data_IF_568245351351
#
_entry.id   IF_568245351351
#
_cell.length_a   1.000
_cell.length_b   1.000
_cell.length_c   1.000
_cell.angle_alpha   90.00
_cell.angle_beta   90.00
_cell.angle_gamma   90.00
#
_symmetry.space_group_name_H-M   'P 1'
#
loop_
_entity.id
_entity.type
_entity.pdbx_description
1 polymer ?
#
# COMPACT_ATOMS: atom_id res chain seq x y z
N UNK A 1 -10.14 19.47 -4.12
CA UNK A 1 -11.08 18.52 -5.31
C UNK A 1 -9.87 19.01 -6.86
N UNK A 2 -9.04 19.51 -6.94
CA UNK A 2 -8.75 19.23 -8.42
C UNK A 2 -7.56 18.24 -8.19
N UNK A 3 -6.79 18.05 -7.54
CA UNK A 3 -5.66 16.69 -7.57
C UNK A 3 -6.57 15.22 -7.64
N UNK A 4 -7.18 15.28 -7.30
CA UNK A 4 -8.26 13.67 -7.19
C UNK A 4 -8.99 13.70 -8.83
N UNK A 5 -9.22 14.72 -9.42
CA UNK A 5 -9.12 14.51 -10.79
C UNK A 5 -7.88 14.43 -11.82
N UNK A 6 -7.15 14.98 -11.26
CA UNK A 6 -5.51 14.81 -12.07
C UNK A 6 -5.14 13.16 -12.11
N UNK A 7 -5.47 12.85 -10.93
CA UNK A 7 -4.88 10.72 -10.71
C UNK A 7 -5.73 10.10 -11.52
N UNK A 8 -7.08 10.40 -11.67
CA UNK A 8 -8.19 9.71 -12.44
C UNK A 8 -7.94 9.68 -13.75
N UNK A 9 -7.57 10.82 -14.24
CA UNK A 9 -7.42 11.62 -15.62
C UNK A 9 -5.90 10.62 -15.71
N UNK A 10 -5.01 10.18 -15.29
CA UNK A 10 -4.12 10.01 -14.95
C UNK A 10 -3.89 8.15 -15.72
N UNK A 11 -5.17 7.75 -14.38
CA UNK A 11 -5.30 6.28 -14.85
C UNK A 11 -6.55 6.25 -16.15
N UNK A 12 -7.13 7.28 -16.12
CA UNK A 12 -8.10 6.78 -17.60
C UNK A 12 -7.18 6.71 -18.50
N UNK A 13 -5.87 7.46 -18.90
CA UNK A 13 -5.07 7.33 -19.82
C UNK A 13 -4.14 5.98 -20.07
N UNK A 14 -3.85 6.01 -18.91
CA UNK A 14 -3.25 4.28 -18.81
C UNK A 14 -4.23 2.88 -19.17
N UNK A 15 -5.57 2.90 -18.73
CA UNK A 15 -6.48 2.37 -19.15
C UNK A 15 -6.63 2.43 -20.72
N UNK A 16 -7.10 3.40 -21.85
CA UNK A 16 -6.90 3.28 -22.53
C UNK A 16 -5.99 2.88 -23.96
N UNK A 17 -4.58 2.83 -23.24
CA UNK A 17 -3.90 2.43 -24.01
C UNK A 17 -3.02 1.04 -23.63
N UNK A 18 -3.56 0.07 -22.77
CA UNK A 18 -3.60 -0.63 -22.64
C UNK A 18 -1.91 -1.07 -22.42
N UNK A 19 -1.43 0.09 -21.29
CA UNK A 19 0.79 -0.33 -21.79
C UNK A 19 0.52 -1.15 -19.97
N UNK A 20 -0.56 -1.73 -19.02
CA UNK A 20 -0.35 -2.69 -18.09
C UNK A 20 -1.67 -3.30 -17.77
N UNK A 21 -1.31 -4.42 -17.64
CA UNK A 21 -2.63 -4.86 -17.14
C UNK A 21 -2.87 -4.55 -15.59
N UNK A 22 -2.03 -4.77 -14.67
CA UNK A 22 -2.60 -4.08 -13.41
C UNK A 22 -1.54 -2.82 -13.05
N UNK A 23 -2.39 -1.88 -12.56
CA UNK A 23 -2.15 -0.52 -12.11
C UNK A 23 -2.54 -0.26 -10.73
N UNK A 24 -1.53 0.41 -9.91
CA UNK A 24 -1.50 0.78 -8.76
C UNK A 24 -0.76 2.03 -8.09
N UNK A 25 -1.03 2.82 -7.15
CA UNK A 25 -0.70 3.94 -7.16
C UNK A 25 -0.03 3.36 -5.67
N UNK A 26 1.35 4.21 -5.11
CA UNK A 26 1.79 3.92 -4.44
C UNK A 26 2.77 5.34 -3.82
N UNK A 27 3.01 5.39 -2.83
CA UNK A 27 3.40 6.57 -1.66
C UNK A 27 5.13 6.56 -1.91
N UNK A 28 6.14 7.23 -1.85
CA UNK A 28 7.23 6.96 -1.97
C UNK A 28 7.84 6.20 -0.96
N UNK A 29 6.95 6.26 0.25
CA UNK A 29 7.19 5.13 1.67
C UNK A 29 6.72 3.54 1.67
N UNK A 30 6.40 3.93 0.84
CA UNK A 30 5.71 2.34 0.39
C UNK A 30 6.44 1.13 -0.54
N UNK A 31 6.48 -0.05 -0.22
CA UNK A 31 7.16 -1.00 -0.64
C UNK A 31 6.38 -2.33 -0.58
N UNK A 32 6.27 -2.64 -1.84
CA UNK A 32 5.50 -4.45 -2.09
C UNK A 32 6.13 -5.29 -1.98
N UNK A 33 5.81 -6.26 -1.14
CA UNK A 33 6.22 -7.48 -0.47
C UNK A 33 5.45 -8.68 -0.76
N UNK A 34 5.91 -8.82 -1.65
CA UNK A 34 4.89 -10.55 -1.92
C UNK A 34 5.83 -11.56 -1.36
N UNK A 35 5.68 -11.74 0.05
CA UNK A 35 6.53 -12.73 0.72
C UNK A 35 6.74 -14.17 0.65
N UNK A 36 5.50 -14.45 -0.26
CA UNK A 36 5.64 -16.07 -1.24
C UNK A 36 5.78 -16.35 -2.46
N UNK A 37 5.87 -15.08 -3.22
CA UNK A 37 5.97 -15.25 -4.58
C UNK A 37 7.23 -14.63 -5.22
N UNK A 38 7.64 -14.98 -6.34
CA UNK A 38 9.29 -14.34 -6.42
C UNK A 38 9.21 -12.97 -7.02
N UNK A 39 7.88 -12.59 -7.21
CA UNK A 39 7.58 -11.01 -7.80
C UNK A 39 5.91 -10.69 -7.75
N UNK A 40 5.44 -9.47 -7.75
CA UNK A 40 4.43 -8.91 -8.06
C UNK A 40 3.01 -9.65 -8.76
N UNK A 41 3.86 -9.95 -10.09
CA UNK A 41 3.29 -10.58 -11.36
C UNK A 41 3.00 -11.77 -10.99
N UNK A 42 3.59 -12.72 -10.57
CA UNK A 42 3.14 -13.97 -10.00
C UNK A 42 1.81 -14.09 -8.51
N UNK A 43 2.17 -13.32 -7.97
CA UNK A 43 0.97 -13.05 -7.29
C UNK A 43 -0.18 -12.51 -7.41
N UNK A 44 0.07 -11.60 -8.68
CA UNK A 44 -1.56 -10.90 -9.67
C UNK A 44 -2.03 -11.89 -10.55
N UNK A 45 -1.14 -13.29 -10.56
CA UNK A 45 -1.68 -13.79 -12.04
C UNK A 45 -2.68 -14.55 -11.22
N UNK A 46 -3.10 -15.07 -9.86
CA UNK A 46 -4.58 -15.65 -8.67
C UNK A 46 -5.18 -14.59 -8.87
N UNK A 47 -5.48 -13.26 -9.28
CA UNK A 47 -6.44 -12.49 -9.30
C UNK A 47 -7.28 -12.02 -10.59
N UNK A 48 -6.74 -12.42 -11.83
CA UNK A 48 -6.75 -11.84 -13.12
C UNK A 48 -8.20 -11.89 -13.59
N UNK A 49 -9.55 -12.60 -12.66
CA UNK A 49 -10.56 -12.90 -12.95
C UNK A 49 -11.44 -11.81 -12.16
N UNK A 50 -10.23 -10.97 -10.97
CA UNK A 50 -11.77 -9.87 -10.57
C UNK A 50 -10.81 -8.51 -10.86
N UNK A 51 -11.80 -7.36 -10.79
CA UNK A 51 -11.42 -5.97 -11.43
C UNK A 51 -10.00 -5.62 -10.49
N UNK A 52 -10.19 -6.16 -9.01
CA UNK A 52 -9.03 -5.34 -8.26
C UNK A 52 -8.69 -5.90 -6.91
N UNK A 53 -7.41 -6.07 -6.06
CA UNK A 53 -7.28 -6.88 -5.03
C UNK A 53 -6.23 -5.63 -4.35
N UNK A 54 -6.97 -5.53 -2.74
CA UNK A 54 -6.46 -5.22 -2.00
C UNK A 54 -5.05 -5.36 -1.41
N UNK A 55 -3.83 -5.13 -1.22
CA UNK A 55 -2.85 -5.33 0.07
C UNK A 55 -2.67 -4.55 0.44
N UNK A 56 -2.63 -5.47 2.11
CA UNK A 56 -2.56 -4.39 3.46
C UNK A 56 -1.39 -4.14 3.56
N UNK A 57 -1.54 -2.63 4.51
CA UNK A 57 -0.25 -2.30 4.99
C UNK A 57 0.80 -3.35 6.34
N UNK A 58 1.83 -3.66 6.33
CA UNK A 58 2.87 -3.60 7.39
C UNK A 58 3.17 -2.60 7.81
N UNK A 59 2.80 -1.70 8.71
CA UNK A 59 3.35 -0.64 9.62
C UNK A 59 4.46 -0.83 9.94
N UNK A 60 5.61 0.08 9.48
CA UNK A 60 6.80 0.22 10.24
C UNK A 60 7.05 1.54 10.75
N UNK A 61 7.73 1.55 12.20
CA UNK A 61 7.76 2.32 13.27
C UNK A 61 9.91 2.73 12.99
N UNK A 62 10.32 3.50 13.79
CA UNK A 62 11.69 3.93 13.55
C UNK A 62 12.71 2.76 13.94
N UNK A 63 12.16 2.08 14.61
CA UNK A 63 13.59 0.45 15.00
C UNK A 63 14.40 1.15 15.94
N UNK A 64 14.15 2.44 16.80
CA UNK A 64 14.37 3.10 17.63
C UNK A 64 15.60 4.50 16.80
N UNK A 65 15.88 4.10 15.75
CA UNK A 65 16.13 5.51 15.17
C UNK A 65 16.06 7.00 15.45
N UNK A 66 16.99 7.71 15.86
CA UNK A 66 16.57 9.46 15.74
C UNK A 66 17.14 9.71 14.43
N UNK A 67 17.75 9.55 14.42
CA UNK A 67 18.87 9.97 12.70
C UNK A 67 19.01 9.01 11.55
N UNK A 68 18.89 9.16 10.11
CA UNK A 68 18.92 8.54 9.30
C UNK A 68 20.42 7.65 8.97
N UNK A 69 20.98 6.89 8.43
CA UNK A 69 22.09 5.95 8.49
C UNK A 69 22.13 6.38 6.48
N UNK A 70 23.05 5.55 6.34
CA UNK A 70 23.53 5.35 4.77
C UNK A 70 22.82 4.44 4.07
N UNK A 71 22.21 3.30 4.98
CA UNK A 71 21.43 2.67 4.45
C UNK A 71 20.02 2.52 3.82
N UNK A 72 19.75 1.80 3.04
CA UNK A 72 18.29 1.60 2.56
C UNK A 72 17.15 1.58 3.52
N UNK A 73 16.13 2.66 3.22
CA UNK A 73 14.80 2.17 4.06
C UNK A 73 14.39 0.92 4.31
N UNK A 74 14.46 0.16 3.50
CA UNK A 74 14.12 -1.08 3.79
C UNK A 74 15.20 -2.26 4.27
N UNK A 75 16.36 -1.87 4.84
CA UNK A 75 17.22 -2.63 5.86
C UNK A 75 17.26 -1.73 7.04
N UNK A 76 17.16 -0.36 7.20
CA UNK A 76 16.81 0.03 7.98
C UNK A 76 15.76 0.45 9.31
N UNK A 77 14.63 0.12 8.32
CA UNK A 77 13.65 0.23 9.51
C UNK A 77 12.74 -1.52 9.19
N UNK A 78 12.85 -2.07 10.48
CA UNK A 78 12.75 -3.71 10.55
C UNK A 78 11.98 -3.95 11.89
N UNK A 79 11.26 -2.96 12.75
CA UNK A 79 10.50 -3.40 13.49
C UNK A 79 9.01 -2.52 13.54
N UNK A 80 8.09 -2.94 13.24
CA UNK A 80 6.66 -2.93 12.58
C UNK A 80 5.80 -3.59 13.83
N UNK A 81 4.57 -2.85 13.44
CA UNK A 81 2.97 -3.46 13.98
C UNK A 81 2.87 -5.27 14.14
N UNK A 82 2.51 -5.40 15.13
CA UNK A 82 2.79 -7.10 15.08
C UNK A 82 2.01 -8.05 14.45
N UNK A 83 0.66 -6.58 13.59
CA UNK A 83 -0.26 -7.41 12.58
C UNK A 83 -0.02 -6.29 11.11
N UNK A 84 -1.01 -6.40 10.38
CA UNK A 84 -1.08 -6.06 9.35
C UNK A 84 -2.24 -4.93 9.37
N UNK A 85 -2.14 -3.92 8.99
CA UNK A 85 -2.92 -2.53 9.14
C UNK A 85 -4.25 -2.91 8.28
N UNK A 86 -5.27 -1.95 9.21
CA UNK A 86 -6.59 -2.53 8.10
C UNK A 86 -7.11 -1.41 6.57
N UNK A 87 -6.06 -0.86 6.10
CA UNK A 87 -6.21 -0.13 5.26
C UNK A 87 -4.81 -0.59 4.48
N UNK A 88 -4.75 -0.31 3.25
CA UNK A 88 -3.57 -0.57 2.05
C UNK A 88 -3.87 -0.20 0.89
N UNK A 89 -3.26 -0.49 -0.24
CA UNK A 89 -3.29 -0.18 -1.45
C UNK A 89 -4.02 -0.92 -2.57
N UNK A 90 -4.85 -0.42 -3.39
CA UNK A 90 -5.30 -1.42 -4.57
C UNK A 90 -4.69 -1.51 -5.98
N UNK A 91 -4.40 -2.75 -6.50
CA UNK A 91 -4.14 -3.17 -7.38
C UNK A 91 -5.05 -2.95 -8.84
N UNK A 92 -5.37 -2.56 -9.31
CA UNK A 92 -6.58 -2.55 -10.00
C UNK A 92 -6.21 -3.05 -11.46
N UNK A 93 -6.77 -4.30 -12.17
CA UNK A 93 -6.79 -5.23 -13.61
C UNK A 93 -7.53 -4.30 -14.45
N UNK A 94 -6.74 -3.55 -15.58
CA UNK A 94 -6.86 -2.57 -16.45
C UNK A 94 -7.92 -3.49 -17.78
N UNK A 95 -8.45 -4.67 -17.56
CA UNK A 95 -9.31 -5.80 -18.57
C UNK A 95 -10.64 -5.07 -18.38
N UNK A 96 -10.89 -4.77 -17.27
CA UNK A 96 -12.15 -4.01 -16.26
C UNK A 96 -12.33 -2.82 -16.59
N UNK A 97 -13.61 -2.29 -16.84
CA UNK A 97 -14.16 -0.43 -16.46
C UNK A 97 -14.15 -0.16 -15.14
N UNK A 98 -13.15 0.64 -15.29
CA UNK A 98 -12.73 1.68 -13.40
C UNK A 98 -14.27 2.23 -13.53
N UNK A 99 -15.13 2.46 -12.49
CA UNK A 99 -15.96 3.36 -12.09
C UNK A 99 -15.93 4.34 -10.97
N UNK A 100 -15.00 3.98 -10.17
CA UNK A 100 -14.60 5.09 -9.12
C UNK A 100 -13.39 4.71 -8.09
N UNK A 101 -12.58 5.77 -8.38
CA UNK A 101 -11.07 5.29 -7.37
C UNK A 101 -11.41 6.20 -6.17
N UNK A 102 -11.05 5.65 -5.30
CA UNK A 102 -10.63 6.16 -4.04
C UNK A 102 -8.99 5.81 -3.59
N UNK A 103 -8.08 6.26 -2.56
CA UNK A 103 -6.59 6.21 -2.42
C UNK A 103 -6.37 4.45 -1.72
N UNK A 104 -7.52 4.16 -0.96
CA UNK A 104 -7.17 2.54 -0.62
C UNK A 104 -8.30 1.35 -1.46
N UNK A 105 -8.77 1.50 -2.41
CA UNK A 105 -9.86 0.68 -3.07
C UNK A 105 -10.63 1.40 -4.48
N UNK A 106 -10.67 0.67 -5.24
CA UNK A 106 -11.22 0.65 -6.45
C UNK A 106 -12.38 0.16 -7.00
N UNK A 107 -13.77 0.70 -7.08
CA UNK A 107 -14.79 0.08 -7.42
C UNK A 107 -14.92 0.07 -9.49
N UNK A 108 -15.17 -1.09 -9.39
CA UNK A 108 -14.90 -1.44 -11.29
C UNK A 108 -16.65 -1.49 -11.25
N UNK A 109 -16.39 -1.37 -13.06
CA UNK A 109 -17.79 -1.73 -13.71
C UNK A 109 -18.26 -2.97 -14.08
N UNK A 110 -18.88 -4.14 -14.25
CA UNK A 110 -18.46 -5.29 -15.01
C UNK A 110 -20.12 -5.67 -15.49
N UNK A 111 -19.78 -5.97 -16.68
CA UNK A 111 -21.87 -6.16 -17.63
C UNK A 111 -22.01 -7.94 -17.04
N UNK A 112 -23.08 -7.70 -16.58
CA UNK A 112 -23.93 -9.33 -16.41
C UNK A 112 -25.25 -9.47 -17.06
N UNK A 113 -25.48 -10.38 -17.92
CA UNK A 113 -26.81 -9.93 -18.46
C UNK A 113 -27.34 -9.19 -18.83
N UNK A 114 -26.62 -8.43 -19.53
CA UNK A 114 -26.72 -6.58 -19.86
C UNK A 114 -27.12 -5.82 -19.06
N UNK A 115 -26.53 -5.90 -17.58
CA UNK A 115 -26.56 -5.08 -16.62
C UNK A 115 -25.54 -4.57 -16.45
N UNK A 116 -25.15 -3.45 -16.14
CA UNK A 116 -23.71 -3.05 -15.36
C UNK A 116 -24.03 -3.11 -13.79
N UNK A 117 -23.41 -3.72 -13.39
CA UNK A 117 -22.78 -4.35 -11.89
C UNK A 117 -21.72 -3.43 -11.32
N UNK A 118 -22.30 -3.09 -10.22
CA UNK A 118 -20.60 -2.19 -9.84
C UNK A 118 -19.83 -3.57 -9.02
N UNK A 119 -18.61 -3.53 -8.80
CA UNK A 119 -17.97 -4.73 -7.98
C UNK A 119 -17.03 -4.10 -7.47
N UNK A 120 -16.90 -4.64 -6.15
CA UNK A 120 -15.80 -3.81 -5.30
C UNK A 120 -14.61 -4.73 -5.27
N UNK A 121 -13.00 -3.93 -4.92
CA UNK A 121 -12.10 -4.93 -4.62
C UNK A 121 -12.40 -5.66 -3.48
N UNK A 122 -11.67 -6.65 -4.09
CA UNK A 122 -11.24 -8.12 -3.63
C UNK A 122 -10.35 -8.38 -2.30
N UNK A 123 -9.94 -9.21 -1.52
CA UNK A 123 -8.84 -8.83 -0.53
C UNK A 123 -8.00 -10.14 -0.77
N UNK A 124 -6.88 -11.09 -0.42
CA UNK A 124 -6.45 -11.68 -1.22
C UNK A 124 -7.02 -13.23 -0.81
N UNK A 125 -7.88 -13.47 0.11
CA UNK A 125 -8.93 -14.23 0.49
C UNK A 125 -10.02 -14.23 -0.68
N UNK A 126 -10.30 -13.59 -1.54
CA UNK A 126 -10.75 -13.15 -2.65
C UNK A 126 -12.89 -13.10 -1.85
N UNK A 127 -12.40 -11.88 -0.70
CA UNK A 127 -13.12 -11.60 0.09
C UNK A 127 -13.83 -10.37 -0.40
N UNK A 128 -15.08 -9.62 -0.79
CA UNK A 128 -15.14 -8.40 -1.13
C UNK A 128 -14.69 -7.21 0.27
N UNK A 129 -13.71 -6.31 -0.17
CA UNK A 129 -14.24 -5.10 0.86
C UNK A 129 -15.59 -4.27 0.81
N UNK A 130 -15.35 -3.80 2.14
CA UNK A 130 -16.46 -2.88 2.57
C UNK A 130 -15.77 -1.80 3.32
N UNK A 131 -15.57 -0.57 2.43
CA UNK A 131 -14.97 0.50 2.89
C UNK A 131 -13.73 0.46 3.12
N UNK A 132 -12.50 0.54 2.99
CA UNK A 132 -11.21 0.07 3.84
C UNK A 132 -11.11 -0.60 4.91
N UNK A 133 -11.92 -0.99 5.40
CA UNK A 133 -11.79 -1.56 6.84
C UNK A 133 -12.19 -2.96 6.83
N UNK A 134 -11.51 -3.96 6.28
CA UNK A 134 -11.40 -5.60 7.13
C UNK A 134 -11.08 -6.00 8.34
N UNK A 135 -11.97 -6.00 9.06
CA UNK A 135 -11.68 -6.04 10.82
C UNK A 135 -11.42 -7.47 10.78
N UNK A 136 -12.01 -8.52 9.77
CA UNK A 136 -12.22 -10.41 9.78
C UNK A 136 -11.06 -10.48 8.59
N UNK A 137 -9.97 -11.87 8.87
CA UNK A 137 -9.20 -12.55 8.29
C UNK A 137 -8.67 -11.63 7.51
N UNK A 138 -7.64 -11.67 7.92
CA UNK A 138 -5.51 -10.75 7.83
C UNK A 138 -4.85 -12.01 7.96
N UNK A 139 -5.72 -13.32 8.64
CA UNK A 139 -4.74 -14.55 8.58
C UNK A 139 -4.22 -15.28 6.83
N UNK A 140 -2.92 -15.67 6.91
CA UNK A 140 -2.68 -16.67 5.88
C UNK A 140 -2.26 -15.64 4.23
N UNK A 141 -2.32 -14.49 4.58
CA UNK A 141 -1.86 -13.21 3.21
C UNK A 141 -0.51 -13.40 3.37
N UNK A 142 -0.03 -13.59 1.42
CA UNK A 142 1.33 -14.38 0.99
C UNK A 142 1.68 -12.85 0.70
N UNK A 143 0.88 -11.30 0.78
CA UNK A 143 1.55 -10.30 0.35
C UNK A 143 1.34 -9.36 1.27
N UNK A 144 2.06 -8.10 1.54
CA UNK A 144 2.19 -6.86 2.09
C UNK A 144 2.48 -5.28 1.63
N UNK A 145 2.08 -4.72 2.26
CA UNK A 145 3.09 -3.32 1.56
C UNK A 145 3.51 -2.58 3.12
N UNK A 146 4.99 -2.70 3.24
CA UNK A 146 5.56 -2.03 4.06
C UNK A 146 5.58 -0.51 4.06
N UNK A 147 4.97 0.06 4.67
CA UNK A 147 4.74 1.31 4.67
C UNK A 147 5.70 2.02 6.18
N UNK A 148 6.61 2.74 6.00
CA UNK A 148 7.75 3.22 6.51
C UNK A 148 7.13 4.46 7.21
N UNK A 149 5.95 4.44 7.63
CA UNK A 149 5.13 5.85 8.40
C UNK A 149 6.03 6.96 9.42
N UNK A 150 7.18 6.34 10.02
CA UNK A 150 7.62 6.85 10.89
C UNK A 150 8.78 7.95 10.20
N UNK A 151 9.69 6.46 9.67
CA UNK A 151 10.74 6.43 9.45
C UNK A 151 11.79 6.82 10.99
N UNK A 152 13.18 8.23 10.80
CA UNK A 152 13.32 7.85 11.99
C UNK A 152 12.67 9.33 12.94
N UNK A 153 13.00 9.35 14.40
CA UNK A 153 12.50 10.50 14.72
C UNK A 153 12.68 11.64 14.23
N UNK A 154 13.27 12.19 13.61
CA UNK A 154 14.38 13.44 13.16
C UNK A 154 12.66 13.43 12.05
N UNK A 155 12.66 12.21 11.09
CA UNK A 155 12.17 12.45 10.34
C UNK A 155 10.90 12.58 10.40
N UNK A 156 10.26 12.18 11.35
CA UNK A 156 8.92 11.91 11.52
C UNK A 156 8.34 13.74 12.15
N UNK A 157 9.29 14.22 12.98
CA UNK A 157 8.84 15.82 12.99
C UNK A 157 8.78 16.80 12.39
N UNK A 158 10.18 16.57 11.15
CA UNK A 158 9.70 17.46 10.02
C UNK A 158 8.79 16.91 8.76
N UNK A 159 8.68 16.01 8.62
CA UNK A 159 7.79 15.22 7.80
C UNK A 159 6.11 15.26 8.07
N UNK A 160 5.88 15.06 9.42
CA UNK A 160 4.66 14.51 9.59
C UNK A 160 4.30 15.49 10.41
N UNK A 161 5.28 16.07 11.56
CA UNK A 161 4.58 16.83 12.82
C UNK A 161 4.51 18.57 11.78
N UNK A 162 5.55 18.55 11.48
CA UNK A 162 5.60 20.36 10.91
C UNK A 162 4.80 20.59 9.66
N UNK A 163 5.37 20.16 8.43
CA UNK A 163 4.91 19.61 7.29
C UNK A 163 3.39 19.36 7.21
N UNK A 164 3.25 18.40 8.09
CA UNK A 164 1.64 17.60 7.85
C UNK A 164 1.45 16.76 6.72
N UNK A 165 0.20 16.52 6.31
CA UNK A 165 -0.45 15.71 5.38
C UNK A 165 -0.70 16.53 4.28
N UNK A 166 -0.86 15.99 2.88
CA UNK A 166 -1.16 16.96 1.71
C UNK A 166 -3.05 17.50 2.20
N UNK A 167 -3.71 16.74 3.18
CA UNK A 167 -5.48 16.51 3.01
C UNK A 167 -5.86 17.45 4.58
N UNK A 168 -4.44 17.83 5.07
CA UNK A 168 -4.87 18.85 6.48
C UNK A 168 -4.48 20.11 5.93
N UNK A 169 -4.88 21.24 6.41
CA UNK A 169 -4.21 22.42 6.96
C UNK A 169 -3.34 22.64 8.25
N UNK A 170 -3.56 21.59 8.72
CA UNK A 170 -3.24 21.46 10.12
C UNK A 170 -2.91 20.15 10.33
N UNK A 171 -0.93 19.70 10.73
CA UNK A 171 -0.86 18.54 10.97
C UNK A 171 -1.53 17.99 12.24
N UNK A 172 -2.45 16.97 11.78
CA UNK A 172 -3.06 15.94 12.81
C UNK A 172 -1.89 15.21 13.80
N UNK A 173 -0.35 15.48 13.52
CA UNK A 173 0.16 14.64 13.99
C UNK A 173 1.22 15.51 15.15
N UNK A 174 1.01 14.43 16.29
CA UNK A 174 1.53 14.96 17.64
C UNK A 174 2.58 14.25 17.75
N UNK A 175 3.73 14.55 18.96
CA UNK A 175 4.36 14.00 19.67
C UNK A 175 3.79 12.79 20.25
N UNK A 176 2.46 13.13 20.88
CA UNK A 176 1.35 12.01 21.22
C UNK A 176 1.35 10.55 20.26
N UNK A 177 0.59 11.09 19.32
CA UNK A 177 0.79 10.61 17.88
C UNK A 177 1.75 9.35 18.04
N UNK A 178 3.33 10.26 17.85
CA UNK A 178 4.46 9.43 17.58
C UNK A 178 4.14 8.42 18.80
N UNK A 179 4.16 8.60 19.98
CA UNK A 179 4.18 7.43 20.79
C UNK A 179 3.29 6.30 20.77
N UNK A 180 2.11 7.22 20.60
CA UNK A 180 0.94 5.88 20.08
C UNK A 180 1.31 4.88 19.17
N UNK A 181 2.03 5.18 17.93
CA UNK A 181 2.34 4.44 16.84
C UNK A 181 3.68 3.46 17.55
N UNK A 182 4.92 4.48 18.02
CA UNK A 182 5.59 3.57 18.32
C UNK A 182 5.02 2.35 19.11
N UNK A 183 4.67 2.50 20.05
CA UNK A 183 3.76 1.53 21.16
C UNK A 183 3.66 0.19 20.67
N UNK A 184 2.66 0.47 19.28
CA UNK A 184 2.36 -0.85 18.57
C UNK A 184 3.63 -1.81 17.71
N UNK A 185 4.91 -1.04 17.69
CA UNK A 185 5.68 -1.68 16.89
C UNK A 185 6.17 -2.57 17.88
N UNK A 186 6.00 -3.85 17.70
CA UNK A 186 6.44 -5.22 18.78
C UNK A 186 6.96 -6.17 18.23
N UNK A 187 6.80 -6.54 16.72
CA UNK A 187 7.61 -7.88 15.67
C UNK A 187 8.75 -7.17 14.99
N UNK A 188 9.48 -7.66 14.95
CA UNK A 188 10.51 -7.83 13.66
C UNK A 188 9.73 -8.26 12.45
N UNK A 189 9.82 -8.05 11.57
CA UNK A 189 9.74 -7.84 9.95
C UNK A 189 10.66 -8.15 8.88
N UNK A 190 10.95 -8.70 8.94
CA UNK A 190 11.95 -9.26 7.48
C UNK A 190 11.85 -10.03 6.29
N UNK A 191 10.47 -9.49 5.98
CA UNK A 191 10.19 -10.73 4.97
C UNK A 191 10.82 -9.61 3.70
N UNK A 192 10.88 -8.43 3.47
CA UNK A 192 11.53 -7.54 2.23
C UNK A 192 12.87 -7.86 2.26
N UNK A 193 13.61 -8.46 2.76
CA UNK A 193 15.17 -8.56 2.99
C UNK A 193 15.56 -9.30 1.83
N UNK A 194 14.45 -10.59 1.62
CA UNK A 194 15.06 -11.55 0.70
C UNK A 194 14.87 -10.58 -0.92
N UNK A 195 14.80 -9.39 -1.46
CA UNK A 195 14.53 -8.69 -2.12
C UNK A 195 16.16 -7.70 -2.44
N UNK A 196 16.59 -7.68 -1.18
CA UNK A 196 17.53 -6.88 -0.68
C UNK A 196 18.83 -6.98 -1.67
N UNK A 197 19.21 -8.35 -2.09
CA UNK A 197 20.33 -8.57 -2.57
C UNK A 197 19.87 -8.52 -4.50
N UNK A 198 19.35 -8.67 -4.72
CA UNK A 198 18.81 -8.29 -6.05
C UNK A 198 18.91 -6.90 -6.66
N UNK A 199 18.38 -6.48 -5.80
CA UNK A 199 18.44 -5.01 -5.31
C UNK A 199 19.38 -4.08 -5.36
N UNK A 200 20.38 -4.35 -4.28
CA UNK A 200 21.91 -3.85 -4.39
C UNK A 200 22.37 -4.64 -5.97
N UNK A 201 22.33 -5.53 -6.68
CA UNK A 201 23.17 -5.73 -7.56
C UNK A 201 22.95 -5.18 -8.82
N UNK A 202 21.84 -4.83 -8.97
CA UNK A 202 21.18 -4.32 -9.99
C UNK A 202 22.08 -2.61 -9.99
N UNK A 203 22.37 -1.90 -8.25
CA UNK A 203 22.81 -0.82 -8.86
C UNK A 203 24.66 -0.62 -8.80
N UNK A 204 25.37 -2.17 -8.68
CA UNK A 204 26.12 -1.91 -9.50
C UNK A 204 26.74 -2.13 -10.97
#
# INVERSE_FOLDING_TARGET
MQKNNDILQILFSYQDKNYAQWICFLDLDEFICPYKDNNIREFLKRYRKYPSVVIYWKMFGTSGKIKRTKELVIEEFYISFGKLFTLGKCFFNTDFKMKKHKVHFIDAEIKIFNKNIVVRSINENRKFIKYNIHRKNREGFTAQINHYFSKTYDEYIENKMKRGDVLFKISPYTLQHFYNYEMKNISCDYKIFRFIIALKNRWK
#
